data_IF_700646646060
#
_entry.id   IF_700646646060
#
_cell.length_a   1.000
_cell.length_b   1.000
_cell.length_c   1.000
_cell.angle_alpha   90.00
_cell.angle_beta   90.00
_cell.angle_gamma   90.00
#
_symmetry.space_group_name_H-M   'P 1'
#
loop_
_entity.id
_entity.type
_entity.pdbx_description
1 polymer ?
#
# COMPACT_ATOMS: atom_id res chain seq x y z
N UNK A 1 6.67 15.72 5.37
CA UNK A 1 6.41 14.91 3.41
C UNK A 1 7.14 14.27 3.20
N UNK A 2 8.12 14.35 3.24
CA UNK A 2 9.81 13.60 2.48
C UNK A 2 9.31 11.99 3.10
N UNK A 3 9.47 12.25 3.92
CA UNK A 3 9.71 10.34 4.76
C UNK A 3 8.59 9.56 3.90
N UNK A 4 7.48 9.89 3.83
CA UNK A 4 5.89 9.66 3.67
C UNK A 4 6.37 9.14 2.25
N UNK A 5 6.88 10.11 1.40
CA UNK A 5 7.03 10.01 -0.29
C UNK A 5 8.20 8.76 -0.45
N UNK A 6 9.45 9.11 0.35
CA UNK A 6 10.54 8.24 0.42
C UNK A 6 10.03 6.84 0.60
N UNK A 7 8.88 6.36 1.68
CA UNK A 7 8.68 5.60 1.99
C UNK A 7 7.33 4.88 1.19
N UNK A 8 6.89 5.41 0.55
CA UNK A 8 5.93 4.81 -0.20
C UNK A 8 6.69 4.54 -1.24
N UNK A 9 7.36 5.32 -1.95
CA UNK A 9 8.42 5.17 -3.36
C UNK A 9 8.85 4.09 -2.99
N UNK A 10 9.78 3.62 -2.14
CA UNK A 10 10.38 2.54 -1.76
C UNK A 10 9.69 1.16 -1.67
N UNK A 11 8.07 1.29 -1.12
CA UNK A 11 7.15 0.22 -1.12
C UNK A 11 6.61 0.03 -2.68
N UNK A 12 6.93 1.05 -3.47
CA UNK A 12 6.16 0.64 -5.52
C UNK A 12 7.71 0.58 -5.59
N UNK A 13 8.19 0.63 -5.50
CA UNK A 13 9.33 0.36 -6.16
C UNK A 13 9.86 -1.29 -5.93
N UNK A 14 9.90 -1.63 -4.78
CA UNK A 14 9.90 -3.13 -5.04
C UNK A 14 9.03 -3.86 -4.86
N UNK A 15 7.68 -3.93 -5.00
CA UNK A 15 6.33 -4.43 -5.67
C UNK A 15 6.35 -5.36 -6.83
N UNK A 16 7.02 -4.57 -7.65
CA UNK A 16 6.98 -6.01 -8.23
C UNK A 16 7.84 -7.05 -8.19
N UNK A 17 9.33 -6.86 -7.64
CA UNK A 17 9.95 -7.52 -7.30
C UNK A 17 9.87 -8.84 -6.72
N UNK A 18 9.20 -7.94 -5.38
CA UNK A 18 8.35 -8.89 -4.30
C UNK A 18 7.09 -9.70 -4.77
N UNK A 19 6.18 -9.08 -6.38
CA UNK A 19 5.20 -10.31 -6.63
C UNK A 19 5.68 -11.26 -7.74
N UNK A 20 6.62 -10.90 -8.39
CA UNK A 20 7.61 -12.22 -9.04
C UNK A 20 8.53 -13.05 -8.27
N UNK A 21 9.38 -12.91 -7.13
CA UNK A 21 9.74 -13.49 -6.24
C UNK A 21 9.12 -14.52 -5.46
N UNK A 22 8.23 -13.81 -4.65
CA UNK A 22 7.57 -14.24 -3.73
C UNK A 22 6.28 -14.97 -4.14
N UNK A 23 5.80 -14.13 -4.90
CA UNK A 23 4.16 -14.75 -5.67
C UNK A 23 4.57 -16.02 -6.67
N UNK A 24 5.48 -16.09 -7.27
CA UNK A 24 5.93 -16.56 -8.24
C UNK A 24 4.97 -16.08 -9.90
N UNK A 25 4.82 -14.86 -9.57
CA UNK A 25 3.68 -14.65 -11.13
C UNK A 25 4.49 -14.10 -11.98
N UNK A 26 4.13 -14.62 -12.96
CA UNK A 26 4.67 -14.01 -14.53
C UNK A 26 5.04 -12.20 -14.19
N UNK A 27 5.91 -11.95 -15.07
CA UNK A 27 6.52 -10.76 -15.02
C UNK A 27 5.48 -9.66 -15.37
N UNK A 28 4.73 -10.25 -17.01
CA UNK A 28 3.94 -9.75 -17.33
C UNK A 28 2.19 -9.39 -16.21
N UNK A 29 1.64 -10.12 -15.65
CA UNK A 29 0.97 -10.26 -14.24
C UNK A 29 1.70 -9.19 -13.39
N UNK A 30 2.86 -9.53 -13.00
CA UNK A 30 2.98 -9.13 -12.42
C UNK A 30 3.24 -7.00 -12.50
N UNK A 31 3.74 -7.16 -13.68
CA UNK A 31 3.88 -5.57 -14.41
C UNK A 31 2.26 -4.71 -14.46
N UNK A 32 1.16 -5.42 -14.56
CA UNK A 32 -0.50 -5.55 -14.26
C UNK A 32 -0.64 -5.37 -13.48
N UNK A 33 -0.89 -5.54 -12.39
CA UNK A 33 -0.82 -5.71 -11.11
C UNK A 33 -0.37 -4.08 -10.50
N UNK A 34 0.75 -4.48 -10.39
CA UNK A 34 1.77 -2.84 -10.11
C UNK A 34 0.98 -2.03 -11.06
N UNK A 35 0.78 -1.74 -12.19
CA UNK A 35 0.04 -0.84 -12.39
C UNK A 35 -1.21 -0.56 -12.38
N UNK A 36 -1.98 -1.42 -11.89
CA UNK A 36 -3.20 -1.06 -11.41
C UNK A 36 -3.29 -0.58 -10.11
N UNK A 37 -2.21 -1.01 -9.46
CA UNK A 37 -1.68 -0.29 -7.74
C UNK A 37 -1.68 0.90 -8.29
N UNK A 38 -0.29 1.48 -8.99
CA UNK A 38 -0.01 2.94 -9.37
C UNK A 38 -1.78 3.33 -9.78
N UNK A 39 -2.03 2.97 -10.82
CA UNK A 39 -3.71 3.84 -11.03
C UNK A 39 -4.69 4.21 -10.05
N UNK A 40 -4.91 3.49 -8.76
CA UNK A 40 -5.76 2.92 -7.95
C UNK A 40 -4.86 3.80 -7.12
N UNK A 41 -3.81 4.07 -6.72
CA UNK A 41 -3.37 5.33 -5.68
C UNK A 41 -3.58 6.49 -5.86
N UNK A 42 -4.20 7.11 -7.05
CA UNK A 42 -4.41 8.32 -7.49
C UNK A 42 -6.03 8.27 -7.35
N UNK A 43 -6.63 7.39 -7.04
CA UNK A 43 -8.70 7.26 -7.06
C UNK A 43 -9.01 6.89 -5.75
N UNK A 44 -8.07 5.78 -5.18
CA UNK A 44 -8.73 5.53 -3.96
C UNK A 44 -8.40 7.09 -2.97
N UNK A 45 -7.66 8.33 -2.85
CA UNK A 45 -7.77 9.21 -2.14
C UNK A 45 -8.89 10.16 -2.26
N UNK A 46 -9.68 10.04 -3.85
CA UNK A 46 -10.49 10.83 -4.33
C UNK A 46 -11.93 10.19 -3.21
N UNK A 47 -11.82 8.77 -3.79
CA UNK A 47 -13.16 8.33 -3.15
C UNK A 47 -12.94 8.31 -1.22
N UNK A 48 -11.91 8.43 -0.73
CA UNK A 48 -11.84 8.23 0.62
C UNK A 48 -12.16 9.63 1.28
N UNK A 49 -12.02 10.84 0.10
CA UNK A 49 -12.11 12.11 1.00
C UNK A 49 -13.61 12.33 0.59
N UNK A 50 -14.18 12.15 -0.61
CA UNK A 50 -15.80 11.98 -0.42
C UNK A 50 -16.79 11.24 0.60
N UNK A 51 -16.27 10.23 1.20
CA UNK A 51 -16.55 9.35 2.47
C UNK A 51 -16.16 9.57 3.54
N UNK A 52 -15.34 10.84 3.94
CA UNK A 52 -14.46 11.26 5.02
C UNK A 52 -15.46 12.73 5.47
N UNK A 53 -16.24 13.47 4.18
CA UNK A 53 -16.35 14.66 4.25
C UNK A 53 -17.86 14.45 4.47
N UNK A 54 -18.34 12.91 3.68
CA UNK A 54 -20.04 13.24 3.87
C UNK A 54 -20.41 12.24 5.45
N UNK A 55 -18.97 11.61 5.64
CA UNK A 55 -19.77 10.31 7.12
C UNK A 55 -18.95 10.84 8.20
N UNK A 56 -17.47 11.32 8.17
CA UNK A 56 -16.68 10.86 9.65
C UNK A 56 -16.16 12.58 9.45
N UNK A 57 -16.18 12.77 10.59
CA UNK A 57 -15.92 13.92 11.47
C UNK A 57 -14.25 13.70 11.07
N UNK A 58 -13.46 15.43 11.57
CA UNK A 58 -12.51 14.97 11.47
C UNK A 58 -10.99 14.65 12.07
N UNK A 59 -11.93 13.93 13.32
CA UNK A 59 -11.09 13.11 14.37
C UNK A 59 -11.02 12.04 14.28
N UNK A 60 -12.27 11.53 13.69
CA UNK A 60 -12.10 9.65 13.22
C UNK A 60 -11.40 9.29 12.32
N UNK A 61 -11.69 10.30 11.15
CA UNK A 61 -10.69 9.78 9.78
C UNK A 61 -9.15 9.96 10.83
N UNK A 62 -8.47 11.03 11.63
CA UNK A 62 -7.42 10.32 11.76
C UNK A 62 -6.92 9.11 12.67
N UNK A 63 -7.91 9.04 13.38
CA UNK A 63 -7.52 7.75 13.93
C UNK A 63 -8.21 6.30 12.83
N UNK A 64 -9.00 6.53 12.47
CA UNK A 64 -8.72 5.02 11.31
C UNK A 64 -7.95 5.32 10.42
N UNK A 65 -7.51 6.41 10.25
CA UNK A 65 -6.58 5.94 9.12
C UNK A 65 -5.08 5.91 9.50
N UNK A 66 -4.39 6.21 10.75
CA UNK A 66 -3.51 5.75 11.74
C UNK A 66 -3.73 4.55 12.17
N UNK A 67 -4.41 3.84 11.98
CA UNK A 67 -4.78 2.02 12.38
C UNK A 67 -4.90 1.20 11.40
N UNK A 68 -5.18 2.12 10.27
CA UNK A 68 -5.00 1.51 9.08
C UNK A 68 -3.45 1.63 8.29
N UNK A 69 -2.76 2.62 8.67
CA UNK A 69 -1.52 2.69 8.75
C UNK A 69 -0.58 1.38 9.55
N UNK A 70 -0.94 1.04 10.00
CA UNK A 70 -0.34 0.14 10.98
C UNK A 70 -0.48 -0.71 10.67
N UNK A 71 -1.69 -1.67 10.41
CA UNK A 71 -1.82 -2.16 10.50
C UNK A 71 -1.15 -3.37 8.55
N UNK A 72 -1.39 -1.96 7.64
CA UNK A 72 -0.61 -2.30 6.55
C UNK A 72 1.18 -2.79 6.53
N UNK A 73 1.59 -1.39 7.11
CA UNK A 73 3.14 -1.89 7.67
C UNK A 73 3.27 -3.10 8.54
N UNK A 74 2.60 -3.41 9.65
CA UNK A 74 2.84 -4.66 10.21
C UNK A 74 2.40 -5.93 9.05
N UNK A 75 1.89 -5.98 8.78
CA UNK A 75 1.35 -6.95 7.53
C UNK A 75 2.37 -7.41 6.52
N UNK A 76 2.89 -6.13 5.72
CA UNK A 76 4.55 -6.26 4.75
C UNK A 76 4.99 -6.61 5.67
N UNK A 77 5.79 -6.26 6.99
CA UNK A 77 7.15 -6.73 7.63
C UNK A 77 6.81 -8.01 8.08
N UNK A 78 6.06 -8.84 8.31
CA UNK A 78 5.53 -10.10 8.73
C UNK A 78 6.08 -10.69 7.49
N UNK A 79 5.42 -10.36 6.40
CA UNK A 79 5.81 -11.33 4.95
C UNK A 79 7.47 -11.15 4.27
N UNK A 80 7.66 -10.00 4.69
CA UNK A 80 9.30 -9.84 4.48
C UNK A 80 10.24 -10.88 5.13
N UNK A 81 9.81 -10.98 6.88
CA UNK A 81 9.74 -11.85 7.98
C UNK A 81 9.96 -13.64 7.16
N UNK A 82 8.71 -13.42 6.83
CA UNK A 82 8.42 -15.31 6.19
C UNK A 82 8.97 -15.31 5.33
N UNK A 83 9.84 -14.58 4.51
CA UNK A 83 10.97 -14.91 3.30
C UNK A 83 12.09 -15.10 3.42
N UNK A 84 12.68 -14.66 4.79
CA UNK A 84 14.14 -14.41 5.39
C UNK A 84 14.15 -16.23 6.25
N UNK A 85 12.94 -16.59 6.32
CA UNK A 85 13.06 -17.79 7.33
C UNK A 85 12.61 -19.05 6.08
N UNK A 86 12.51 -19.47 4.99
CA UNK A 86 12.82 -20.08 3.90
C UNK A 86 13.63 -19.61 3.25
#
# INVERSE_FOLDING_TARGET
MAGLILAGGGVFGNLIVYLIEVFHLKSIDAAQVSNIINGGSSLIPIIAAILADSFLGCYSVIWISSLVSLLVRFGLLLSNAKIQYE
#
